data_IF_958531327325
#
_entry.id   IF_958531327325
#
_cell.length_a   1.000
_cell.length_b   1.000
_cell.length_c   1.000
_cell.angle_alpha   90.00
_cell.angle_beta   90.00
_cell.angle_gamma   90.00
#
_symmetry.space_group_name_H-M   'P 1'
#
loop_
_entity.id
_entity.type
_entity.pdbx_description
1 polymer ?
#
# COMPACT_ATOMS: atom_id res chain seq x y z
N UNK A 1 11.66 2.98 -7.20
CA UNK A 1 9.78 3.63 -7.58
C UNK A 1 9.48 2.31 -7.90
N UNK A 2 8.19 1.76 -6.60
CA UNK A 2 7.73 1.26 -7.48
C UNK A 2 6.15 1.51 -7.76
N UNK A 3 5.79 0.62 -8.28
CA UNK A 3 4.39 1.12 -9.05
C UNK A 3 3.25 0.31 -8.44
N UNK A 4 2.25 1.06 -8.00
CA UNK A 4 1.02 -0.54 -7.90
C UNK A 4 0.16 -0.01 -8.87
N UNK A 5 -0.69 -1.08 -9.06
CA UNK A 5 -1.21 -1.76 -10.44
C UNK A 5 -2.84 -2.08 -9.76
N UNK A 6 -3.62 -1.09 -9.56
CA UNK A 6 -4.93 -1.34 -9.16
C UNK A 6 -5.87 -1.52 -10.20
N UNK A 7 -6.39 -2.26 -10.49
CA UNK A 7 -7.74 -2.90 -11.56
C UNK A 7 -8.66 -2.60 -11.08
N UNK A 8 -9.83 -1.71 -11.89
CA UNK A 8 -11.30 -2.45 -11.38
C UNK A 8 -11.87 -2.68 -12.52
N UNK A 9 -12.67 -3.66 -12.37
CA UNK A 9 -13.15 -4.30 -13.27
C UNK A 9 -14.94 -3.92 -13.57
N UNK A 10 -15.00 -3.50 -14.49
CA UNK A 10 -15.90 -2.70 -15.11
C UNK A 10 -17.09 -4.17 -16.43
N UNK A 11 -18.07 -4.77 -15.81
CA UNK A 11 -18.36 -5.81 -16.08
C UNK A 11 -19.23 -5.37 -17.54
N UNK A 12 -19.08 -4.26 -18.24
CA UNK A 12 -19.90 -3.93 -19.13
C UNK A 12 -18.80 -3.78 -20.23
N UNK A 13 -17.45 -3.74 -20.71
CA UNK A 13 -16.96 -4.14 -21.64
C UNK A 13 -16.26 -4.99 -21.76
N UNK A 14 -16.42 -5.62 -22.88
CA UNK A 14 -15.66 -7.00 -23.05
C UNK A 14 -14.32 -7.00 -24.05
N UNK A 15 -13.83 -5.33 -23.87
CA UNK A 15 -13.02 -4.71 -24.52
C UNK A 15 -11.64 -4.69 -23.40
N UNK A 16 -12.42 -4.28 -22.72
CA UNK A 16 -11.35 -4.33 -21.15
C UNK A 16 -10.64 -5.16 -20.22
N UNK A 17 -11.33 -6.62 -20.66
CA UNK A 17 -11.04 -7.60 -20.23
C UNK A 17 -9.35 -8.20 -19.43
N UNK A 18 -9.09 -7.17 -20.72
CA UNK A 18 -7.09 -8.03 -20.54
C UNK A 18 -6.26 -6.94 -20.50
N UNK A 19 -6.54 -5.25 -19.87
CA UNK A 19 -5.88 -4.22 -19.74
C UNK A 19 -5.59 -3.99 -18.71
N UNK A 20 -4.52 -4.01 -17.77
CA UNK A 20 -4.59 -3.20 -16.28
C UNK A 20 -4.13 -1.48 -16.63
N UNK A 21 -4.62 -0.78 -16.91
CA UNK A 21 -4.83 0.58 -16.62
C UNK A 21 -3.82 1.12 -15.25
N UNK A 22 -2.85 2.06 -15.50
CA UNK A 22 -2.02 2.46 -14.00
C UNK A 22 -3.42 3.81 -13.95
N UNK A 23 -3.98 3.44 -12.59
CA UNK A 23 -4.61 4.34 -12.27
C UNK A 23 -4.24 5.20 -11.18
N UNK A 24 -3.01 5.22 -10.33
CA UNK A 24 -2.12 6.02 -9.17
C UNK A 24 -0.86 5.31 -9.27
N UNK A 25 0.31 6.21 -9.11
CA UNK A 25 1.80 6.15 -8.30
C UNK A 25 1.60 6.61 -7.15
N UNK A 26 1.99 5.92 -6.45
CA UNK A 26 2.24 5.92 -4.75
C UNK A 26 3.81 5.81 -4.94
N UNK A 27 4.81 6.79 -4.54
CA UNK A 27 5.93 7.34 -4.60
C UNK A 27 6.57 6.63 -3.21
N UNK A 28 7.05 5.62 -3.06
CA UNK A 28 7.55 4.96 -1.92
C UNK A 28 8.78 4.40 -2.58
N UNK A 29 9.97 5.15 -1.31
CA UNK A 29 11.25 4.99 -1.23
C UNK A 29 11.58 3.53 -0.34
N UNK A 30 13.03 3.14 -0.69
CA UNK A 30 13.20 1.89 0.26
C UNK A 30 12.39 0.84 0.13
N UNK A 31 11.96 0.41 -1.22
CA UNK A 31 11.56 -0.56 -1.68
C UNK A 31 12.16 -1.97 -2.82
N UNK A 32 13.76 -1.73 -2.64
CA UNK A 32 14.53 -2.39 -3.69
C UNK A 32 14.14 -4.25 -3.11
N UNK A 33 13.00 -4.56 -2.96
CA UNK A 33 12.70 -6.31 -3.04
C UNK A 33 12.20 -6.55 -4.25
N UNK A 34 11.72 -7.99 -4.03
CA UNK A 34 11.13 -8.59 -5.02
C UNK A 34 9.32 -8.34 -4.99
N UNK A 35 9.10 -8.06 -4.38
CA UNK A 35 7.72 -7.55 -3.38
C UNK A 35 7.32 -7.17 -2.53
N UNK A 36 6.57 -6.09 -2.79
CA UNK A 36 5.88 -5.43 -1.70
C UNK A 36 3.98 -5.73 -1.18
N UNK A 37 4.26 -5.88 0.08
CA UNK A 37 2.92 -6.28 0.36
C UNK A 37 2.40 -4.71 0.75
N UNK A 38 1.42 -4.59 0.19
CA UNK A 38 0.21 -3.31 0.88
C UNK A 38 -1.41 -3.86 0.87
N UNK A 39 -2.33 -3.24 1.86
CA UNK A 39 -3.62 -3.32 2.24
C UNK A 39 -4.61 -2.48 2.15
N UNK A 40 -5.54 -2.28 1.89
CA UNK A 40 -6.79 -1.35 1.88
C UNK A 40 -7.74 -1.46 2.87
N UNK A 41 -7.85 -0.38 3.69
CA UNK A 41 -8.90 -0.95 4.31
C UNK A 41 -10.56 -1.11 3.75
N UNK A 42 -11.28 -1.71 4.70
CA UNK A 42 -12.45 -2.27 3.36
C UNK A 42 -13.23 -1.57 3.09
N UNK A 43 -13.44 -0.24 3.11
CA UNK A 43 -13.86 0.70 2.40
C UNK A 43 -13.05 1.37 1.51
N UNK A 44 -12.00 0.83 1.38
CA UNK A 44 -10.97 1.05 -0.02
C UNK A 44 -10.84 2.54 0.43
N UNK A 45 -10.66 3.71 1.14
CA UNK A 45 -10.42 4.66 0.96
C UNK A 45 -9.18 5.37 1.51
N UNK A 46 -8.36 4.00 2.56
CA UNK A 46 -6.46 4.01 2.73
C UNK A 46 -5.80 2.99 2.15
N UNK A 47 -5.02 3.20 2.11
CA UNK A 47 -3.75 2.57 1.49
C UNK A 47 -2.69 2.85 2.23
N UNK A 48 -2.41 1.24 3.05
CA UNK A 48 -0.81 0.92 3.71
C UNK A 48 0.25 0.35 2.60
N UNK A 49 1.64 0.90 2.92
CA UNK A 49 2.78 0.44 2.00
C UNK A 49 3.73 0.31 2.89
N UNK A 50 4.05 -0.82 3.23
CA UNK A 50 5.69 -1.16 4.04
C UNK A 50 6.91 -0.78 3.21
N UNK A 51 7.70 -0.70 3.65
CA UNK A 51 8.87 -1.04 3.12
C UNK A 51 10.38 -1.49 3.87
N UNK A 52 11.60 -1.48 3.07
CA UNK A 52 12.81 -1.92 3.91
C UNK A 52 13.08 -1.58 5.18
N UNK A 53 13.10 -0.37 5.55
CA UNK A 53 13.34 0.37 6.56
C UNK A 53 12.63 0.32 7.79
N UNK A 54 11.65 -0.36 8.01
CA UNK A 54 10.29 0.01 8.78
C UNK A 54 9.24 0.75 8.61
N UNK A 55 9.32 1.57 7.34
CA UNK A 55 8.03 2.38 7.79
C UNK A 55 7.12 1.94 7.05
N UNK A 56 6.09 2.97 7.12
CA UNK A 56 4.72 2.29 7.03
C UNK A 56 4.03 3.42 6.19
N UNK A 57 3.73 3.81 4.98
CA UNK A 57 2.97 5.04 4.44
C UNK A 57 1.67 4.56 4.50
N UNK A 58 1.02 5.67 4.89
CA UNK A 58 -0.34 5.49 4.78
C UNK A 58 -0.86 6.68 3.29
N UNK A 59 -2.26 6.08 2.61
CA UNK A 59 -2.34 7.33 1.29
C UNK A 59 -3.76 7.10 2.08
N UNK A 60 -4.78 7.95 1.51
CA UNK A 60 -6.14 8.68 1.34
C UNK A 60 -6.08 7.99 -0.67
N UNK A 61 -7.25 6.78 -0.67
CA UNK A 61 -7.20 6.91 -1.95
C UNK A 61 -8.09 7.94 -2.89
N UNK A 62 -7.86 8.43 -3.50
CA UNK A 62 -8.68 9.48 -4.44
C UNK A 62 -7.96 10.70 -3.92
N UNK A 63 -7.01 11.20 -3.58
CA UNK A 63 -6.36 12.45 -3.18
C UNK A 63 -4.99 12.19 -4.15
N UNK A 64 -4.87 13.60 -4.79
CA UNK A 64 -3.30 13.76 -5.74
C UNK A 64 -2.49 13.95 -5.11
N UNK A 65 -2.43 13.89 -3.77
CA UNK A 65 -1.20 14.40 -2.45
C UNK A 65 -0.55 13.83 -1.69
N UNK A 66 0.63 14.03 -1.14
CA UNK A 66 1.66 13.31 -0.25
C UNK A 66 0.75 12.50 0.16
N UNK A 67 1.51 11.06 1.19
CA UNK A 67 1.29 9.80 2.03
C UNK A 67 0.24 10.85 3.21
N UNK A 68 -0.43 10.17 3.53
CA UNK A 68 -1.46 11.01 4.91
C UNK A 68 -0.40 11.05 5.67
N UNK A 69 -0.04 9.94 6.46
CA UNK A 69 0.89 9.67 7.02
C UNK A 69 2.41 8.31 6.74
N UNK A 70 3.11 8.64 7.65
CA UNK A 70 4.28 7.99 8.06
C UNK A 70 4.08 7.02 9.18
N UNK A 71 4.15 5.71 9.78
CA UNK A 71 4.18 5.14 11.08
C UNK A 71 5.77 4.41 10.67
N UNK A 72 6.43 4.82 11.62
CA UNK A 72 7.39 4.12 12.00
C UNK A 72 7.54 3.77 13.45
N UNK A 73 8.66 2.67 14.35
CA UNK A 73 8.33 2.36 15.14
C UNK A 73 10.26 1.58 15.58
N UNK A 74 10.54 1.99 16.67
CA UNK A 74 11.92 2.08 16.89
C UNK A 74 12.77 0.49 17.03
N UNK A 75 11.58 -0.42 17.53
CA UNK A 75 12.18 -1.46 17.52
C UNK A 75 11.71 -2.57 16.42
N UNK A 76 11.13 -1.66 14.73
CA UNK A 76 10.75 -2.23 13.39
C UNK A 76 11.40 -1.55 12.90
N UNK A 77 12.86 -2.06 12.50
CA UNK A 77 13.73 -1.41 11.26
C UNK A 77 13.98 -1.74 10.71
N UNK A 78 13.62 -2.73 9.99
CA UNK A 78 13.97 -3.62 8.78
C UNK A 78 12.50 -3.75 7.63
N UNK A 79 12.63 -4.94 7.46
CA UNK A 79 11.51 -4.86 5.71
C UNK A 79 9.99 -4.99 6.59
N UNK A 80 9.39 -4.46 6.21
CA UNK A 80 7.37 -4.55 6.94
C UNK A 80 6.98 -5.60 5.56
N UNK A 81 7.11 -6.99 6.36
CA UNK A 81 6.33 -8.20 5.49
C UNK A 81 5.05 -8.11 5.19
N UNK A 82 3.95 -7.66 6.39
CA UNK A 82 2.87 -7.52 6.28
C UNK A 82 2.24 -6.22 6.96
N UNK A 83 1.29 -6.05 5.92
CA UNK A 83 0.30 -4.82 6.72
C UNK A 83 -0.84 -5.28 7.03
N UNK A 84 -1.86 -5.05 8.05
CA UNK A 84 -3.41 -5.21 8.08
C UNK A 84 -4.21 -4.17 8.54
N UNK A 85 -5.08 -3.74 7.99
CA UNK A 85 -6.08 -3.02 8.85
C UNK A 85 -7.35 -3.90 9.75
N UNK A 86 -7.41 -2.68 11.02
CA UNK A 86 -8.71 -3.31 11.39
C UNK A 86 -9.64 -2.79 10.41
N UNK A 87 -11.08 -4.17 11.03
CA UNK A 87 -12.06 -3.71 9.87
C UNK A 87 -12.78 -2.23 10.31
N UNK A 88 -12.77 -1.56 11.17
CA UNK A 88 -13.28 -0.38 11.23
C UNK A 88 -12.20 0.74 10.43
N UNK A 89 -11.00 0.07 10.34
CA UNK A 89 -9.84 1.33 9.52
C UNK A 89 -9.17 2.08 10.23
N UNK A 90 -9.59 2.15 11.69
CA UNK A 90 -8.63 3.01 12.59
C UNK A 90 -7.94 2.65 12.84
N UNK A 91 -6.50 1.17 12.63
CA UNK A 91 -5.45 0.68 13.80
C UNK A 91 -5.07 -0.12 12.23
N UNK A 92 -3.46 -0.23 12.36
CA UNK A 92 -3.20 -1.00 11.57
C UNK A 92 -1.78 -1.87 12.41
N UNK A 93 -1.49 -3.13 11.92
CA UNK A 93 -0.94 -4.22 12.63
C UNK A 93 -0.07 -4.47 11.74
N UNK A 94 1.69 -4.38 12.11
CA UNK A 94 2.20 -4.82 11.05
C UNK A 94 3.20 -5.62 11.25
N UNK A 95 4.34 -6.38 10.66
CA UNK A 95 5.37 -7.07 11.26
C UNK A 95 6.71 -6.96 10.38
N UNK A 96 7.48 -6.53 10.94
CA UNK A 96 8.41 -6.61 9.69
C UNK A 96 9.58 -8.02 10.63
N UNK A 97 10.83 -8.04 10.08
CA UNK A 97 11.59 -8.92 10.35
C UNK A 97 12.65 -8.71 10.98
N UNK A 98 12.83 -9.80 12.12
CA UNK A 98 13.99 -9.90 13.55
C UNK A 98 15.20 -8.75 12.22
N UNK A 99 15.81 -8.28 13.12
CA UNK A 99 17.05 -6.95 12.80
C UNK A 99 18.34 -8.38 12.89
#
# INVERSE_FOLDING_TARGET
TTNILLQHNNNNNKRLRNSALPLRDFALTHCGVWFVRFQTDRAGRMLAIGNTKGDIKIWEVGTHKNPFATLSNAQCTSTIRMVSFSPDGKSIIATCDDS
#
